data_IF_726293638676
#
_entry.id   IF_726293638676
#
_cell.length_a   1.000
_cell.length_b   1.000
_cell.length_c   1.000
_cell.angle_alpha   90.00
_cell.angle_beta   90.00
_cell.angle_gamma   90.00
#
_symmetry.space_group_name_H-M   'P 1'
#
loop_
_entity.id
_entity.type
_entity.pdbx_description
1 polymer ?
#
# COMPACT_ATOMS: atom_id res chain seq x y z
N UNK A 1 11.83 -19.60 1.96
CA UNK A 1 11.61 -19.91 3.54
C UNK A 1 11.75 -18.92 4.61
N UNK A 2 13.11 -18.92 4.83
CA UNK A 2 13.43 -17.82 6.09
C UNK A 2 12.71 -16.83 6.80
N UNK A 3 11.82 -15.79 5.66
CA UNK A 3 11.25 -15.04 6.01
C UNK A 3 9.65 -15.54 6.97
N UNK A 4 9.17 -16.73 6.00
CA UNK A 4 7.81 -17.67 6.62
C UNK A 4 8.14 -17.78 8.17
N UNK A 5 7.72 -17.00 9.20
CA UNK A 5 7.89 -17.51 10.22
C UNK A 5 9.01 -16.70 11.27
N UNK A 6 9.56 -15.73 10.58
CA UNK A 6 10.80 -14.38 11.02
C UNK A 6 9.54 -13.85 12.17
N UNK A 7 8.25 -13.83 11.93
CA UNK A 7 7.52 -12.59 13.76
C UNK A 7 7.79 -14.40 14.75
N UNK A 8 8.00 -15.41 14.64
CA UNK A 8 8.32 -16.18 15.68
C UNK A 8 10.00 -16.33 16.48
N UNK A 9 11.47 -16.03 15.87
CA UNK A 9 12.44 -15.93 16.14
C UNK A 9 13.75 -14.61 16.01
N UNK A 10 12.73 -13.87 15.22
CA UNK A 10 13.76 -12.71 14.55
C UNK A 10 13.25 -11.36 14.80
N UNK A 11 12.43 -11.25 15.96
CA UNK A 11 11.76 -9.99 16.67
C UNK A 11 13.51 -9.41 17.20
N UNK A 12 13.93 -9.78 17.98
CA UNK A 12 15.42 -9.45 18.14
C UNK A 12 16.66 -10.53 18.38
N UNK A 13 16.87 -10.10 16.98
CA UNK A 13 18.22 -11.43 16.76
C UNK A 13 19.01 -11.42 17.59
N UNK A 14 19.67 -12.11 17.82
CA UNK A 14 21.01 -12.02 18.64
C UNK A 14 22.67 -12.04 17.85
N UNK A 15 23.77 -11.64 18.23
CA UNK A 15 24.83 -11.56 17.30
C UNK A 15 25.20 -12.70 16.88
N UNK A 16 24.96 -13.93 17.54
CA UNK A 16 25.42 -15.01 16.20
C UNK A 16 24.37 -15.22 15.30
N UNK A 17 23.02 -14.86 15.41
CA UNK A 17 22.03 -15.03 14.38
C UNK A 17 22.16 -13.90 13.39
N UNK A 18 22.70 -12.46 13.83
CA UNK A 18 23.36 -11.41 13.04
C UNK A 18 24.22 -12.19 11.81
N UNK A 19 25.52 -12.46 12.51
CA UNK A 19 26.33 -12.94 11.97
C UNK A 19 26.30 -14.29 10.64
N UNK A 20 25.11 -14.98 11.16
CA UNK A 20 25.22 -16.10 10.27
C UNK A 20 23.89 -15.63 9.11
N UNK A 21 23.41 -14.83 9.37
CA UNK A 21 22.28 -14.24 8.81
C UNK A 21 23.45 -13.25 7.55
N UNK A 22 24.45 -12.88 7.75
CA UNK A 22 25.52 -12.06 6.92
C UNK A 22 26.16 -12.98 6.31
N UNK A 23 26.75 -14.48 6.81
CA UNK A 23 27.41 -15.23 5.87
C UNK A 23 26.50 -15.66 4.96
N UNK A 24 25.19 -16.03 5.20
CA UNK A 24 24.02 -16.19 4.34
C UNK A 24 23.82 -15.27 3.10
N UNK A 25 23.87 -14.38 3.40
CA UNK A 25 23.45 -13.08 2.28
C UNK A 25 24.81 -13.22 1.35
N UNK A 26 25.83 -12.83 2.20
CA UNK A 26 27.46 -12.48 1.46
C UNK A 26 27.34 -12.95 0.19
N UNK A 27 27.17 -13.87 -0.23
CA UNK A 27 27.65 -15.18 -1.49
C UNK A 27 26.79 -13.95 -2.52
N UNK A 28 25.38 -13.30 -2.29
CA UNK A 28 24.48 -12.97 -3.55
C UNK A 28 25.32 -11.47 -3.67
N UNK A 29 25.44 -10.53 -3.00
CA UNK A 29 25.94 -9.11 -3.33
C UNK A 29 27.29 -9.43 -4.03
N UNK A 30 28.23 -10.26 -3.63
CA UNK A 30 29.37 -11.06 -4.23
C UNK A 30 29.42 -11.80 -5.96
N UNK A 31 28.23 -12.56 -5.85
CA UNK A 31 28.29 -12.51 -7.28
C UNK A 31 27.29 -11.83 -8.41
N UNK A 32 26.47 -11.15 -7.91
CA UNK A 32 26.06 -9.95 -8.23
C UNK A 32 26.48 -8.62 -9.02
N UNK A 33 27.56 -8.27 -7.87
CA UNK A 33 28.91 -7.36 -8.37
C UNK A 33 29.85 -7.30 -8.98
N UNK A 34 30.29 -9.32 -9.19
CA UNK A 34 31.56 -9.57 -9.36
C UNK A 34 32.68 -9.07 -8.88
N UNK A 35 33.22 -8.72 -7.68
CA UNK A 35 34.14 -8.09 -7.07
C UNK A 35 34.38 -9.19 -6.31
N UNK A 36 35.64 -8.69 -5.63
CA UNK A 36 36.43 -9.26 -4.93
C UNK A 36 35.94 -9.68 -3.65
N UNK A 37 36.17 -11.30 -3.40
CA UNK A 37 35.69 -11.72 -2.27
C UNK A 37 36.32 -11.25 -0.78
N UNK A 38 37.01 -10.17 -0.70
CA UNK A 38 37.87 -9.16 0.18
C UNK A 38 36.83 -8.11 0.53
N UNK A 39 36.14 -7.92 -0.77
CA UNK A 39 35.14 -6.65 -0.69
C UNK A 39 34.47 -6.57 0.75
N UNK A 40 33.94 -5.45 1.21
CA UNK A 40 33.31 -5.10 2.67
C UNK A 40 32.00 -5.62 2.56
N UNK A 41 30.73 -6.41 3.05
CA UNK A 41 29.92 -6.79 2.72
C UNK A 41 29.10 -5.60 2.77
N UNK A 42 28.68 -4.34 4.09
CA UNK A 42 28.58 -3.50 4.27
C UNK A 42 28.74 -2.38 3.06
N UNK A 43 29.92 -2.57 2.47
CA UNK A 43 30.50 -1.90 1.34
C UNK A 43 28.90 -2.30 -0.04
N UNK A 44 28.79 -3.34 -0.21
CA UNK A 44 28.05 -4.47 -1.35
C UNK A 44 26.29 -4.21 -0.96
N UNK A 45 26.50 -4.12 0.28
CA UNK A 45 25.06 -4.13 0.59
C UNK A 45 24.59 -2.28 0.11
N UNK A 46 25.28 -1.13 0.68
CA UNK A 46 24.85 0.24 0.12
C UNK A 46 24.99 0.15 -1.45
N UNK A 47 26.05 -0.25 -1.75
CA UNK A 47 26.15 -0.08 -3.66
C UNK A 47 25.06 -0.50 -4.14
N UNK A 48 24.62 -1.44 -4.35
CA UNK A 48 23.45 -2.96 -4.58
C UNK A 48 21.95 -2.08 -3.85
N UNK A 49 21.96 -1.45 -2.94
CA UNK A 49 20.66 -1.13 -2.48
C UNK A 49 19.92 -2.47 -1.62
N UNK A 50 20.85 -2.92 -1.18
CA UNK A 50 20.65 -4.32 -0.19
C UNK A 50 20.19 -4.25 0.98
N UNK A 51 19.27 -3.92 2.00
CA UNK A 51 19.62 -3.92 3.05
C UNK A 51 20.16 -5.46 3.55
N UNK A 52 21.05 -4.80 5.12
CA UNK A 52 21.68 -5.97 5.88
C UNK A 52 20.18 -7.41 5.74
N UNK A 53 20.22 -8.69 5.90
CA UNK A 53 18.93 -9.84 5.94
C UNK A 53 18.73 -9.83 7.06
N UNK A 54 19.11 -9.75 8.11
CA UNK A 54 18.99 -9.44 9.51
C UNK A 54 17.80 -8.34 9.90
N UNK A 55 18.24 -7.05 9.21
CA UNK A 55 17.53 -6.06 9.11
C UNK A 55 15.64 -6.38 8.31
N UNK A 56 16.11 -6.57 7.13
CA UNK A 56 14.98 -6.99 6.50
C UNK A 56 14.44 -8.13 7.18
N UNK A 57 14.94 -9.29 7.45
CA UNK A 57 13.83 -10.62 8.36
C UNK A 57 13.06 -9.65 9.56
N UNK A 58 13.89 -8.67 10.18
CA UNK A 58 13.29 -7.86 11.27
C UNK A 58 12.23 -7.22 11.19
N UNK A 59 12.25 -6.34 10.55
CA UNK A 59 11.26 -5.57 9.44
C UNK A 59 9.84 -6.33 9.02
N UNK A 60 10.17 -7.65 8.55
CA UNK A 60 9.18 -8.71 7.91
C UNK A 60 8.37 -8.92 9.41
N UNK A 61 9.66 -9.83 10.35
CA UNK A 61 8.85 -9.65 11.58
C UNK A 61 7.98 -8.81 12.35
N UNK A 62 8.79 -7.66 12.85
CA UNK A 62 7.36 -6.61 12.89
C UNK A 62 6.34 -6.43 12.42
N UNK A 63 6.21 -6.27 11.06
CA UNK A 63 5.18 -6.40 10.23
C UNK A 63 4.04 -7.17 10.71
N UNK A 64 4.44 -8.01 10.21
CA UNK A 64 3.81 -9.73 10.37
C UNK A 64 3.54 -9.95 12.08
N UNK A 65 3.95 -9.46 12.95
CA UNK A 65 3.21 -9.28 14.21
C UNK A 65 2.37 -8.51 14.75
N UNK A 66 2.63 -7.22 14.04
CA UNK A 66 1.71 -5.83 14.35
C UNK A 66 0.20 -6.21 13.09
N UNK A 67 0.12 -6.55 12.21
CA UNK A 67 -0.70 -6.46 11.24
C UNK A 67 -1.46 -7.54 11.09
N UNK A 68 -0.58 -8.46 11.35
CA UNK A 68 -1.09 -10.76 10.87
C UNK A 68 -1.62 -11.01 12.38
N UNK A 69 -0.81 -10.91 13.18
CA UNK A 69 -0.79 -11.65 14.57
C UNK A 69 -2.03 -10.72 15.48
N UNK A 70 -1.55 -9.05 15.17
CA UNK A 70 -2.09 -8.16 15.93
C UNK A 70 -1.52 -7.71 17.25
N UNK A 71 -0.23 -8.61 17.57
CA UNK A 71 0.94 -8.31 18.91
C UNK A 71 1.09 -6.97 18.65
N UNK A 72 1.06 -6.18 19.86
CA UNK A 72 1.51 -5.14 19.68
C UNK A 72 2.94 -4.93 20.09
N UNK A 73 3.33 -3.94 19.58
CA UNK A 73 5.25 -3.84 19.57
C UNK A 73 5.52 -2.42 20.81
N UNK A 74 6.65 -2.71 21.20
CA UNK A 74 7.05 -2.02 22.25
C UNK A 74 7.04 -0.20 21.53
N UNK A 75 6.72 0.94 22.00
CA UNK A 75 6.69 1.76 21.88
C UNK A 75 7.74 2.77 21.20
N UNK A 76 9.23 2.13 21.90
CA UNK A 76 10.11 2.13 21.01
C UNK A 76 10.27 2.49 19.92
N UNK A 77 9.64 1.07 19.30
CA UNK A 77 9.17 0.33 18.14
C UNK A 77 8.34 1.36 17.06
N UNK A 78 7.03 1.09 17.80
CA UNK A 78 6.32 2.01 17.24
C UNK A 78 4.97 2.41 17.51
N UNK A 79 4.18 3.72 17.76
CA UNK A 79 3.60 4.04 18.82
C UNK A 79 1.89 3.27 18.32
N UNK A 80 1.73 3.14 17.18
CA UNK A 80 0.77 2.37 16.72
C UNK A 80 0.22 0.96 17.06
N UNK A 81 -1.08 0.82 17.74
CA UNK A 81 -1.90 -0.11 18.04
C UNK A 81 -2.52 -0.90 17.34
N UNK A 82 -1.95 -2.41 17.34
CA UNK A 82 -3.00 -3.18 16.17
C UNK A 82 -4.33 -2.57 16.34
N UNK A 83 -5.44 -2.16 17.39
CA UNK A 83 -6.87 -2.00 16.90
C UNK A 83 -7.19 -0.69 15.77
N UNK A 84 -6.18 0.43 15.60
CA UNK A 84 -5.81 1.33 14.65
C UNK A 84 -6.00 0.77 13.33
N UNK A 85 -5.24 -0.14 13.29
CA UNK A 85 -4.73 -1.08 11.82
C UNK A 85 -6.16 -1.33 10.89
N UNK A 86 -6.47 -1.67 9.85
CA UNK A 86 -7.42 -1.68 8.84
C UNK A 86 -7.14 -3.23 9.18
N UNK A 87 -8.45 -4.11 8.87
CA UNK A 87 -8.38 -5.64 9.66
C UNK A 87 -8.91 -6.02 7.81
N UNK A 88 -8.38 -6.99 7.47
CA UNK A 88 -9.23 -7.95 5.97
C UNK A 88 -10.11 -8.50 6.27
N UNK A 89 -11.52 -8.25 6.05
CA UNK A 89 -12.07 -9.01 5.88
C UNK A 89 -11.81 -10.49 5.79
N UNK A 90 -12.31 -11.45 6.26
CA UNK A 90 -12.20 -12.54 6.35
C UNK A 90 -13.76 -13.07 5.96
N UNK A 91 -13.51 -14.75 5.38
CA UNK A 91 -14.70 -15.54 5.01
C UNK A 91 -15.97 -14.69 3.94
N UNK A 92 -17.27 -15.36 4.15
CA UNK A 92 -18.43 -14.95 3.20
C UNK A 92 -19.70 -13.92 3.79
N UNK A 93 -19.41 -12.89 4.07
CA UNK A 93 -20.44 -12.10 4.43
C UNK A 93 -21.46 -11.84 3.86
N UNK A 94 -21.96 -12.74 2.90
CA UNK A 94 -23.01 -12.86 1.92
C UNK A 94 -23.65 -14.18 1.16
N UNK A 95 -24.46 -14.83 0.81
CA UNK A 95 -24.37 -15.99 0.19
C UNK A 95 -23.76 -15.55 -1.44
N UNK A 96 -23.30 -16.52 -2.00
CA UNK A 96 -22.80 -16.85 -3.36
C UNK A 96 -24.09 -16.07 -4.45
N UNK A 97 -25.05 -16.62 -4.30
CA UNK A 97 -26.60 -15.95 -4.88
C UNK A 97 -26.59 -14.79 -4.96
N UNK A 98 -26.52 -14.30 -3.88
CA UNK A 98 -27.01 -12.89 -3.56
C UNK A 98 -25.79 -12.13 -4.40
N UNK A 99 -26.22 -10.97 -5.60
CA UNK A 99 -25.75 -10.32 -6.41
C UNK A 99 -26.73 -8.99 -6.34
N UNK A 100 -25.73 -8.06 -6.59
CA UNK A 100 -26.50 -6.40 -7.40
C UNK A 100 -27.31 -6.98 -8.40
N UNK A 101 -28.71 -5.91 -8.15
CA UNK A 101 -29.27 -6.24 -9.92
C UNK A 101 -28.21 -5.69 -10.93
N UNK A 102 -28.52 -6.45 -12.43
CA UNK A 102 -27.28 -5.43 -13.45
C UNK A 102 -27.12 -4.54 -13.96
N UNK A 103 -28.47 -3.36 -13.09
CA UNK A 103 -28.41 -2.21 -13.85
C UNK A 103 -27.94 -0.96 -12.41
N UNK A 104 -27.45 -1.79 -11.03
CA UNK A 104 -27.48 -1.10 -10.07
C UNK A 104 -25.77 -0.59 -10.04
N UNK A 105 -24.94 -0.95 -11.06
CA UNK A 105 -23.33 -0.34 -11.12
C UNK A 105 -23.60 -0.38 -13.06
N UNK A 106 -23.06 1.13 -13.51
CA UNK A 106 -22.64 0.83 -14.77
C UNK A 106 -21.13 1.40 -14.67
N UNK A 107 -20.03 1.21 -15.68
CA UNK A 107 -18.93 1.70 -15.68
C UNK A 107 -19.07 2.65 -16.95
N UNK A 108 -20.20 2.83 -17.77
CA UNK A 108 -20.50 3.68 -18.52
C UNK A 108 -20.25 4.59 -18.35
N UNK A 109 -19.42 5.99 -18.94
CA UNK A 109 -19.82 6.89 -18.48
C UNK A 109 -21.16 7.86 -18.34
N UNK A 110 -21.60 8.33 -17.24
CA UNK A 110 -22.95 8.58 -17.22
C UNK A 110 -24.01 9.57 -18.24
N UNK A 111 -24.92 9.37 -18.96
CA UNK A 111 -25.29 9.96 -20.06
C UNK A 111 -25.76 11.38 -19.24
N UNK A 112 -25.74 12.38 -19.92
CA UNK A 112 -26.19 14.15 -19.21
C UNK A 112 -27.55 13.93 -18.47
N UNK A 113 -26.85 14.80 -17.13
CA UNK A 113 -27.95 15.25 -15.80
C UNK A 113 -29.45 14.95 -16.38
N UNK A 114 -30.21 14.62 -16.09
CA UNK A 114 -31.59 14.01 -16.20
C UNK A 114 -32.17 14.73 -14.82
N UNK A 115 -32.26 16.35 -14.71
CA UNK A 115 -33.07 16.76 -14.15
C UNK A 115 -34.28 15.96 -14.02
N UNK A 116 -34.84 15.05 -13.32
CA UNK A 116 -36.00 14.50 -12.86
C UNK A 116 -36.40 14.86 -11.50
N UNK A 117 -37.19 15.02 -11.52
CA UNK A 117 -38.27 15.19 -9.74
C UNK A 117 -37.78 14.49 -8.97
N UNK A 118 -38.32 12.69 -9.38
CA UNK A 118 -37.73 11.72 -8.78
C UNK A 118 -36.48 11.13 -8.40
N UNK A 119 -35.60 11.50 -9.56
CA UNK A 119 -34.03 11.60 -9.56
C UNK A 119 -33.11 12.02 -8.45
N UNK A 120 -32.19 11.65 -7.76
CA UNK A 120 -31.23 12.42 -6.86
C UNK A 120 -29.98 11.97 -7.10
N UNK A 121 -29.42 13.19 -7.72
CA UNK A 121 -28.32 12.91 -8.02
C UNK A 121 -26.99 13.21 -7.03
N UNK A 122 -26.38 11.94 -6.26
CA UNK A 122 -25.13 12.48 -5.09
C UNK A 122 -24.01 12.37 -6.19
N UNK A 123 -22.61 13.18 -5.83
CA UNK A 123 -21.69 13.14 -6.44
C UNK A 123 -20.82 12.68 -5.36
N UNK A 124 -19.82 12.35 -4.82
CA UNK A 124 -18.77 11.58 -4.15
C UNK A 124 -17.16 11.89 -4.85
N UNK A 125 -16.50 12.39 -4.27
CA UNK A 125 -14.77 12.41 -4.01
C UNK A 125 -14.19 12.26 -2.83
N UNK A 126 -13.13 11.90 -3.27
CA UNK A 126 -12.21 11.45 -1.91
C UNK A 126 -10.44 12.49 -2.58
N UNK A 127 -9.82 13.51 -1.46
CA UNK A 127 -9.11 13.78 -1.82
C UNK A 127 -8.04 13.47 -1.01
N UNK A 128 -6.39 13.72 -1.52
CA UNK A 128 -5.61 13.75 -0.66
C UNK A 128 -4.53 14.79 -0.98
N UNK A 129 -3.99 16.01 0.23
CA UNK A 129 -3.38 17.06 -0.20
C UNK A 129 -2.01 16.90 0.54
N UNK A 130 -1.43 17.99 0.62
CA UNK A 130 -0.20 18.13 1.65
C UNK A 130 -0.63 17.76 3.27
N UNK A 131 -1.73 18.95 3.43
CA UNK A 131 -2.65 19.08 4.33
C UNK A 131 -3.62 17.88 5.16
N UNK A 132 -3.24 16.88 4.42
CA UNK A 132 -4.58 15.94 5.14
C UNK A 132 -5.28 15.36 3.41
N UNK A 133 -6.48 14.16 4.49
CA UNK A 133 -6.85 13.72 3.63
C UNK A 133 -8.27 14.00 3.84
N UNK A 134 -9.59 13.95 2.81
CA UNK A 134 -10.88 14.40 2.79
C UNK A 134 -11.84 13.28 1.83
N UNK A 135 -12.65 13.41 2.50
CA UNK A 135 -13.92 12.80 2.09
C UNK A 135 -15.38 13.78 1.92
N UNK A 136 -15.98 13.42 0.70
CA UNK A 136 -17.02 14.05 0.40
C UNK A 136 -18.00 13.82 -0.84
N UNK A 137 -18.79 14.23 0.23
CA UNK A 137 -20.45 14.06 -1.36
C UNK A 137 -21.29 14.76 -1.00
N UNK A 138 -21.91 15.59 -2.32
CA UNK A 138 -23.05 16.28 -2.36
C UNK A 138 -24.27 15.85 -3.54
N UNK A 139 -25.31 16.78 -2.73
CA UNK A 139 -26.29 16.13 -4.11
C UNK A 139 -27.07 17.30 -4.33
N UNK A 140 -27.25 17.16 -5.85
CA UNK A 140 -28.68 18.73 -6.47
C UNK A 140 -29.56 18.10 -6.86
N UNK A 141 -30.78 19.16 -6.30
CA UNK A 141 -31.93 19.06 -6.30
C UNK A 141 -32.81 20.28 -7.23
N UNK A 142 -33.21 20.15 -8.41
CA UNK A 142 -33.64 21.27 -9.09
C UNK A 142 -32.67 22.39 -9.14
N UNK A 143 -31.49 21.80 -9.64
CA UNK A 143 -30.40 23.30 -10.07
C UNK A 143 -29.56 24.15 -8.58
N UNK A 144 -30.07 23.69 -7.03
CA UNK A 144 -29.84 23.79 -5.98
C UNK A 144 -28.64 22.67 -4.92
N UNK A 145 -28.00 23.30 -4.63
CA UNK A 145 -27.13 22.50 -3.97
C UNK A 145 -28.17 21.75 -2.33
N UNK A 146 -29.03 21.09 -2.27
CA UNK A 146 -29.32 20.69 -1.57
C UNK A 146 -29.02 20.36 -0.27
N UNK A 147 -27.66 19.59 -0.26
CA UNK A 147 -27.08 19.41 0.98
C UNK A 147 -25.70 19.03 0.25
N UNK A 148 -24.57 19.28 1.33
CA UNK A 148 -23.03 18.18 1.12
C UNK A 148 -22.61 17.95 2.44
N UNK A 149 -21.58 16.99 2.56
CA UNK A 149 -21.22 16.23 3.31
C UNK A 149 -19.92 16.62 3.33
N UNK A 150 -18.79 16.53 4.31
CA UNK A 150 -17.33 16.48 4.32
C UNK A 150 -16.70 16.23 5.29
N UNK A 151 -15.93 15.15 5.47
CA UNK A 151 -15.47 15.11 6.77
C UNK A 151 -13.48 15.25 6.33
N UNK A 152 -12.49 14.89 7.57
CA UNK A 152 -10.95 15.30 7.68
C UNK A 152 -10.87 13.65 8.15
N UNK A 153 -10.30 13.17 7.15
CA UNK A 153 -9.87 11.59 7.78
C UNK A 153 -8.61 11.62 8.56
N UNK A 154 -7.77 10.91 9.12
CA UNK A 154 -6.65 10.78 9.52
C UNK A 154 -5.76 10.95 7.86
N UNK A 155 -4.87 12.02 8.36
CA UNK A 155 -3.68 12.40 7.20
C UNK A 155 -2.85 11.09 6.56
N UNK A 156 -2.81 10.48 7.49
CA UNK A 156 -1.96 9.17 7.11
C UNK A 156 -2.84 8.03 6.10
N UNK A 157 -4.27 8.13 6.03
CA UNK A 157 -5.08 7.51 5.06
C UNK A 157 -4.61 7.60 3.86
N UNK A 158 -5.23 6.77 2.67
CA UNK A 158 -5.25 6.81 1.09
C UNK A 158 -6.17 7.74 0.63
N UNK A 159 -6.06 8.03 -0.66
CA UNK A 159 -6.79 8.41 -1.55
C UNK A 159 -7.96 7.65 -1.63
N UNK A 160 -7.65 6.49 -2.05
CA UNK A 160 -8.57 5.71 -2.24
C UNK A 160 -9.45 5.34 -0.92
N UNK A 161 -9.07 5.25 0.86
CA UNK A 161 -10.29 5.42 1.81
C UNK A 161 -11.03 6.77 1.66
N UNK A 162 -10.20 7.26 1.61
CA UNK A 162 -11.82 8.69 1.20
C UNK A 162 -12.19 8.89 0.33
N UNK A 163 -11.74 8.04 -0.71
CA UNK A 163 -12.97 7.69 -1.79
C UNK A 163 -14.28 6.60 -1.58
N UNK A 164 -13.70 5.61 -1.01
CA UNK A 164 -14.37 4.65 -0.40
C UNK A 164 -15.26 4.71 0.91
N UNK A 165 -15.21 6.00 1.53
CA UNK A 165 -15.59 6.36 2.81
C UNK A 165 -16.21 7.66 2.22
N UNK A 166 -16.35 8.82 1.20
CA UNK A 166 -17.20 9.56 0.54
C UNK A 166 -18.39 8.72 -0.15
N UNK A 167 -18.25 7.67 -0.57
CA UNK A 167 -18.92 6.47 -1.34
C UNK A 167 -19.71 6.15 -0.56
N UNK A 168 -19.64 5.72 0.70
CA UNK A 168 -19.58 4.91 1.62
C UNK A 168 -20.77 5.52 2.84
N UNK A 169 -20.56 7.16 3.03
CA UNK A 169 -21.63 8.10 3.73
C UNK A 169 -22.88 8.41 2.50
N UNK A 170 -22.42 8.65 0.95
CA UNK A 170 -23.26 8.80 0.31
C UNK A 170 -24.24 7.30 0.02
N UNK A 171 -23.79 6.32 -0.03
CA UNK A 171 -25.01 5.60 0.06
C UNK A 171 -25.68 5.21 1.44
N UNK A 172 -24.99 5.33 2.55
CA UNK A 172 -25.86 5.79 3.65
C UNK A 172 -26.94 6.74 3.92
N UNK A 173 -26.36 7.97 3.29
CA UNK A 173 -27.31 8.70 3.07
C UNK A 173 -28.77 8.66 1.86
N UNK A 174 -28.56 8.18 0.94
CA UNK A 174 -29.47 7.33 0.15
C UNK A 174 -30.24 6.23 0.64
N UNK A 175 -29.56 5.80 1.57
CA UNK A 175 -30.62 4.44 1.82
C UNK A 175 -31.95 5.15 3.20
N UNK A 176 -31.61 6.28 3.56
CA UNK A 176 -32.08 6.97 4.28
C UNK A 176 -33.70 7.90 2.95
N UNK A 177 -33.16 8.23 2.51
CA UNK A 177 -34.07 8.69 1.59
C UNK A 177 -35.21 8.26 1.18
N UNK A 178 -36.53 9.21 0.99
CA UNK A 178 -38.14 8.59 0.95
C UNK A 178 -37.95 7.42 -0.15
N UNK A 179 -38.23 6.34 0.06
CA UNK A 179 -38.73 5.07 -1.11
C UNK A 179 -39.27 5.18 -2.46
N UNK A 180 -39.99 6.29 -2.78
CA UNK A 180 -40.44 6.95 -4.11
C UNK A 180 -39.30 7.27 -4.93
N UNK A 181 -37.69 8.09 -4.52
CA UNK A 181 -36.71 8.51 -4.98
C UNK A 181 -35.76 7.36 -5.67
N UNK A 182 -35.70 7.64 -7.02
CA UNK A 182 -34.45 6.44 -7.42
C UNK A 182 -32.68 7.84 -7.02
N UNK A 183 -31.95 6.78 -6.50
CA UNK A 183 -30.64 7.96 -6.42
C UNK A 183 -29.55 6.96 -7.45
N UNK A 184 -28.85 8.03 -7.77
CA UNK A 184 -27.96 8.27 -8.50
C UNK A 184 -26.60 8.43 -8.01
N UNK A 185 -25.66 7.73 -7.72
CA UNK A 185 -24.27 7.99 -7.23
C UNK A 185 -23.62 8.28 -8.27
N UNK A 186 -22.97 9.08 -8.62
CA UNK A 186 -21.63 9.14 -8.70
C UNK A 186 -20.15 9.34 -8.42
N UNK A 187 -19.26 8.37 -9.45
CA UNK A 187 -18.08 8.17 -8.92
C UNK A 187 -17.58 8.06 -9.60
N UNK A 188 -15.78 9.09 -9.83
CA UNK A 188 -15.06 9.12 -10.67
C UNK A 188 -13.84 7.89 -10.42
N UNK A 189 -13.71 7.38 -9.34
CA UNK A 189 -13.30 6.34 -8.78
C UNK A 189 -13.46 4.56 -8.65
N UNK A 190 -13.44 4.36 -10.29
CA UNK A 190 -13.58 2.84 -10.68
C UNK A 190 -13.30 1.97 -9.66
N UNK A 191 -12.27 1.88 -8.95
CA UNK A 191 -11.81 1.03 -8.08
C UNK A 191 -12.30 0.60 -6.44
N UNK A 192 -13.27 2.01 -6.30
CA UNK A 192 -14.10 2.12 -5.21
C UNK A 192 -15.43 1.54 -5.60
N UNK A 193 -16.06 1.47 -6.90
CA UNK A 193 -17.17 0.94 -7.22
C UNK A 193 -16.84 -0.95 -7.62
N UNK A 194 -15.74 -1.14 -8.09
CA UNK A 194 -15.37 -2.71 -8.57
C UNK A 194 -15.09 -2.75 -6.79
N UNK A 195 -14.58 -2.71 -6.03
CA UNK A 195 -14.16 -2.81 -4.37
C UNK A 195 -15.95 -3.39 -3.75
N UNK A 196 -17.08 -2.46 -3.79
CA UNK A 196 -17.89 -2.45 -3.65
C UNK A 196 -19.29 -3.07 -4.26
N UNK A 197 -19.07 -3.20 -5.27
CA UNK A 197 -20.10 -4.33 -6.36
C UNK A 197 -19.26 -5.48 -6.18
N UNK A 198 -18.07 -5.74 -5.30
CA UNK A 198 -18.05 -7.32 -5.17
C UNK A 198 -18.26 -7.80 -3.99
N UNK A 199 -19.46 -8.88 -3.53
CA UNK A 199 -19.44 -9.02 -2.18
C UNK A 199 -18.40 -10.00 -1.33
N UNK A 200 -17.03 -10.49 -2.45
CA UNK A 200 -15.94 -11.17 -1.50
C UNK A 200 -14.78 -10.26 -1.55
N UNK A 201 -15.41 -8.99 -1.53
CA UNK A 201 -14.10 -7.80 -1.07
C UNK A 201 -13.42 -8.22 -0.09
N UNK A 202 -12.33 -7.94 0.47
CA UNK A 202 -11.08 -8.25 1.81
C UNK A 202 -10.91 -6.61 2.51
N UNK A 203 -12.12 -5.74 1.70
CA UNK A 203 -11.93 -4.32 2.35
C UNK A 203 -13.61 -4.62 3.08
N UNK A 204 -13.63 -4.29 4.51
CA UNK A 204 -14.68 -4.17 5.07
C UNK A 204 -15.41 -2.74 4.95
N UNK A 205 -15.33 -1.54 4.50
CA UNK A 205 -16.40 -0.87 4.35
C UNK A 205 -16.66 -0.66 2.91
N UNK A 206 -16.02 -1.95 1.75
CA UNK A 206 -16.85 -1.97 0.24
C UNK A 206 -17.58 -3.04 0.83
N UNK A 207 -17.21 -4.27 1.79
CA UNK A 207 -18.87 -4.77 2.18
C UNK A 207 -19.92 -4.18 2.92
N UNK A 208 -19.81 -3.43 3.77
CA UNK A 208 -20.99 -2.07 4.05
C UNK A 208 -21.39 -1.87 2.93
N UNK A 209 -20.74 -1.39 1.94
CA UNK A 209 -21.36 -0.59 1.07
C UNK A 209 -22.73 -1.93 -0.04
N UNK A 210 -21.39 -2.82 -0.46
CA UNK A 210 -22.30 -4.17 -0.72
C UNK A 210 -23.60 -4.32 -0.41
N UNK A 211 -23.72 -4.45 0.95
CA UNK A 211 -25.02 -4.76 1.82
C UNK A 211 -25.92 -3.51 1.83
N UNK A 212 -25.43 -2.60 1.52
CA UNK A 212 -26.46 -1.28 1.95
C UNK A 212 -27.20 -1.51 0.20
N UNK A 213 -26.42 -1.42 -1.03
CA UNK A 213 -26.86 -1.79 -2.34
C UNK A 213 -27.45 -3.13 -2.35
N UNK A 214 -27.51 -3.74 -1.65
CA UNK A 214 -28.02 -5.55 -2.25
C UNK A 214 -29.52 -5.42 -1.45
N UNK A 215 -29.71 -4.28 -0.33
CA UNK A 215 -30.99 -3.94 0.38
C UNK A 215 -32.23 -2.72 -0.28
N UNK A 216 -30.96 -2.02 -1.00
CA UNK A 216 -31.70 -0.76 -1.88
C UNK A 216 -31.40 -0.69 -3.01
N UNK A 217 -32.48 -1.81 -4.14
CA UNK A 217 -32.08 -2.01 -5.38
C UNK A 217 -32.53 -0.36 -6.22
N UNK A 218 -32.72 0.66 -5.43
CA UNK A 218 -32.85 1.91 -6.06
C UNK A 218 -32.06 2.74 -5.98
N UNK A 219 -30.72 2.40 -5.38
CA UNK A 219 -29.36 3.27 -5.78
C UNK A 219 -28.26 2.46 -6.45
N UNK A 220 -28.23 3.21 -7.50
CA UNK A 220 -27.56 3.00 -8.65
C UNK A 220 -26.39 3.91 -8.73
N UNK A 221 -24.71 3.08 -8.70
CA UNK A 221 -23.84 3.79 -8.98
C UNK A 221 -23.14 3.55 -10.25
N UNK A 222 -22.82 5.18 -10.80
CA UNK A 222 -22.38 5.42 -11.99
C UNK A 222 -20.88 5.59 -11.96
N UNK A 223 -20.27 5.16 -13.20
CA UNK A 223 -19.13 5.93 -12.65
C UNK A 223 -19.11 7.20 -13.59
N UNK A 224 -18.27 8.32 -13.45
CA UNK A 224 -18.10 9.40 -14.38
C UNK A 224 -16.63 10.00 -14.87
N UNK A 225 -16.20 10.27 -15.51
CA UNK A 225 -15.34 11.01 -15.82
C UNK A 225 -14.81 12.26 -14.58
N UNK A 226 -13.35 11.69 -14.56
CA UNK A 226 -12.49 12.76 -13.65
C UNK A 226 -12.61 14.33 -14.39
N UNK A 227 -12.46 15.52 -14.02
CA UNK A 227 -12.81 16.69 -14.83
C UNK A 227 -12.79 17.15 -16.08
N UNK A 228 -14.24 16.08 -16.57
CA UNK A 228 -14.87 16.25 -17.49
C UNK A 228 -15.82 17.33 -17.58
N UNK A 229 -15.99 18.51 -16.71
CA UNK A 229 -16.98 19.78 -16.40
C UNK A 229 -18.45 19.04 -16.10
N UNK A 230 -18.29 17.88 -15.30
CA UNK A 230 -19.32 17.57 -14.09
C UNK A 230 -19.40 18.28 -12.86
N UNK A 231 -20.54 19.44 -13.19
CA UNK A 231 -20.30 20.46 -12.10
C UNK A 231 -20.70 19.51 -10.68
N UNK A 232 -21.15 18.31 -10.45
CA UNK A 232 -21.30 17.60 -9.93
C UNK A 232 -19.98 17.02 -8.79
N UNK A 233 -19.43 16.53 -9.81
CA UNK A 233 -18.05 15.77 -10.04
C UNK A 233 -17.31 16.89 -9.64
N UNK A 234 -16.77 17.96 -9.99
CA UNK A 234 -15.90 19.42 -9.61
C UNK A 234 -16.11 19.75 -8.19
N UNK A 235 -17.91 20.18 -8.08
CA UNK A 235 -18.63 20.25 -6.44
C UNK A 235 -17.86 19.11 -5.31
N UNK A 236 -18.08 17.97 -5.71
CA UNK A 236 -17.46 17.18 -4.51
C UNK A 236 -15.89 17.28 -4.34
N UNK A 237 -15.08 17.26 -5.69
CA UNK A 237 -13.49 17.25 -5.58
C UNK A 237 -13.30 18.75 -4.83
N UNK A 238 -14.15 19.85 -4.60
CA UNK A 238 -13.79 21.32 -4.21
C UNK A 238 -13.79 21.04 -2.77
N UNK A 239 -15.18 20.22 -2.38
CA UNK A 239 -15.51 19.80 -1.09
C UNK A 239 -14.70 19.08 -0.55
N UNK A 240 -14.18 17.76 -0.68
CA UNK A 240 -13.05 16.89 -0.71
C UNK A 240 -11.88 17.53 -0.03
N UNK A 241 -11.09 18.46 -1.50
CA UNK A 241 -10.27 19.04 -1.45
C UNK A 241 -9.84 20.44 0.29
N UNK A 242 -11.47 20.98 0.25
CA UNK A 242 -11.56 21.55 1.39
C UNK A 242 -11.51 20.93 3.20
N UNK A 243 -11.66 20.08 2.60
CA UNK A 243 -12.24 18.77 3.86
C UNK A 243 -10.73 18.51 4.38
N UNK A 244 -9.54 18.32 3.50
CA UNK A 244 -8.24 18.33 4.22
C UNK A 244 -7.75 19.01 4.77
N UNK A 245 -8.28 20.71 5.38
CA UNK A 245 -7.69 21.19 6.05
C UNK A 245 -8.92 21.64 7.01
N UNK A 246 -10.34 21.85 6.87
CA UNK A 246 -11.06 22.38 7.40
C UNK A 246 -12.43 21.44 7.85
N UNK A 247 -12.61 20.28 7.29
CA UNK A 247 -13.44 18.96 7.09
C UNK A 247 -13.51 18.49 9.08
N UNK A 248 -14.14 18.33 9.29
CA UNK A 248 -14.58 17.69 10.43
C UNK A 248 -14.08 16.49 10.69
N UNK A 249 -13.57 16.07 12.16
CA UNK A 249 -12.69 14.98 12.35
C UNK A 249 -13.31 13.51 11.97
N UNK A 250 -12.98 12.67 11.22
CA UNK A 250 -13.66 11.26 10.83
C UNK A 250 -13.13 10.40 11.27
N UNK A 251 -13.39 9.86 12.73
CA UNK A 251 -12.23 8.61 13.31
C UNK A 251 -13.01 6.81 12.84
N UNK A 252 -13.93 6.80 12.20
CA UNK A 252 -14.22 5.48 11.36
C UNK A 252 -13.34 4.80 10.84
N UNK A 253 -11.93 5.77 9.93
CA UNK A 253 -11.53 4.80 8.90
C UNK A 253 -10.29 4.46 9.83
N UNK A 254 -9.86 3.43 9.91
CA UNK A 254 -8.54 2.85 10.12
C UNK A 254 -7.44 2.93 9.60
N UNK A 255 -6.29 2.82 9.55
CA UNK A 255 -4.68 3.21 9.33
C UNK A 255 -4.35 2.04 8.28
N UNK A 256 -3.61 2.43 6.82
CA UNK A 256 -3.89 1.50 5.89
C UNK A 256 -2.60 0.69 6.11
N UNK A 257 -2.64 -0.44 5.79
CA UNK A 257 -1.01 -1.39 5.43
C UNK A 257 -0.09 -0.91 5.02
N UNK A 258 -0.16 0.07 3.83
CA UNK A 258 0.30 0.70 3.22
C UNK A 258 1.38 1.58 4.14
N UNK A 259 0.42 2.86 5.04
CA UNK A 259 1.05 3.17 6.37
C UNK A 259 2.32 2.71 7.31
N UNK A 260 1.38 1.43 8.04
CA UNK A 260 2.35 0.54 8.95
C UNK A 260 3.57 0.28 8.15
N UNK A 261 3.50 -0.45 6.99
CA UNK A 261 4.50 -0.68 6.12
C UNK A 261 5.67 0.26 5.78
N UNK A 262 5.14 1.66 5.77
CA UNK A 262 6.18 3.02 5.25
C UNK A 262 6.88 3.28 6.68
N UNK A 263 5.96 2.94 7.82
CA UNK A 263 6.79 3.52 8.70
C UNK A 263 7.82 2.25 9.54
N UNK A 264 7.64 1.36 9.38
CA UNK A 264 8.68 0.41 9.84
C UNK A 264 9.78 0.20 8.63
N UNK A 265 9.70 0.82 7.49
CA UNK A 265 10.49 0.73 6.45
C UNK A 265 11.56 1.67 7.12
N UNK A 266 10.85 2.83 7.12
CA UNK A 266 11.50 3.64 7.49
C UNK A 266 12.30 3.56 8.63
N UNK A 267 11.93 3.06 9.69
CA UNK A 267 13.13 2.93 10.65
C UNK A 267 14.00 1.73 10.54
N UNK A 268 13.66 0.87 9.78
CA UNK A 268 14.68 -0.07 9.21
C UNK A 268 15.42 0.79 8.21
N UNK A 269 15.54 1.34 7.64
CA UNK A 269 16.49 2.58 6.67
C UNK A 269 17.48 3.11 7.88
N UNK A 270 16.52 3.58 8.68
CA UNK A 270 17.16 4.70 9.70
C UNK A 270 18.43 4.14 10.83
N UNK A 271 17.97 2.30 11.29
CA UNK A 271 18.87 1.46 11.71
C UNK A 271 19.92 1.27 10.86
N UNK A 272 19.80 0.80 9.45
CA UNK A 272 20.66 0.68 8.67
C UNK A 272 21.88 1.50 8.70
N UNK A 273 21.30 2.89 8.17
CA UNK A 273 21.73 4.10 8.32
C UNK A 273 22.91 4.46 9.30
N UNK A 274 22.40 4.39 10.67
CA UNK A 274 23.08 4.41 11.79
C UNK A 274 24.39 3.21 11.95
N UNK A 275 24.09 1.82 11.41
CA UNK A 275 25.19 0.90 11.36
C UNK A 275 26.14 1.01 10.23
N UNK A 276 25.49 1.80 8.97
CA UNK A 276 26.35 2.46 7.97
C UNK A 276 27.37 3.65 8.45
N UNK A 277 27.05 4.76 9.01
CA UNK A 277 27.61 5.79 9.98
C UNK A 277 28.81 4.94 11.22
N UNK A 278 28.59 4.47 12.06
CA UNK A 278 29.37 3.79 12.97
C UNK A 278 29.95 2.48 12.87
N UNK A 279 30.09 2.31 11.76
CA UNK A 279 30.57 0.75 11.08
C UNK A 279 31.62 0.78 10.93
N UNK A 280 32.88 0.18 11.31
CA UNK A 280 33.90 -0.58 10.72
C UNK A 280 34.59 -0.20 9.64
N UNK A 281 33.62 -1.23 8.83
CA UNK A 281 33.69 -1.65 7.45
C UNK A 281 33.77 -1.05 6.32
N UNK A 282 34.15 -0.92 5.24
CA UNK A 282 33.71 -0.34 3.69
C UNK A 282 33.77 1.30 4.09
N UNK A 283 34.79 1.88 5.03
CA UNK A 283 34.72 3.24 5.48
C UNK A 283 35.05 3.99 4.35
N UNK A 284 35.98 3.48 3.23
CA UNK A 284 35.92 4.11 1.86
C UNK A 284 34.62 4.42 1.22
N UNK A 285 34.09 3.57 0.92
CA UNK A 285 32.71 3.54 -0.02
C UNK A 285 31.76 4.75 1.02
N UNK A 286 31.92 4.63 2.18
CA UNK A 286 31.20 5.50 2.92
C UNK A 286 31.56 7.22 2.72
N UNK A 287 32.71 7.33 2.82
CA UNK A 287 33.23 9.02 2.61
C UNK A 287 32.30 9.43 0.98
N UNK A 288 32.02 8.20 0.28
CA UNK A 288 31.53 8.71 -1.48
C UNK A 288 30.57 8.34 -1.30
N UNK A 289 29.27 7.52 -0.33
CA UNK A 289 28.27 7.35 0.06
C UNK A 289 28.28 7.36 0.72
N UNK A 290 27.77 8.57 1.86
CA UNK A 290 27.43 8.53 3.43
C UNK A 290 26.19 7.79 3.57
N UNK A 291 25.33 7.72 2.73
CA UNK A 291 23.75 7.18 2.35
C UNK A 291 23.58 6.25 2.00
N UNK A 292 22.56 5.49 3.43
CA UNK A 292 21.74 4.50 2.20
C UNK A 292 21.05 4.59 1.33
N UNK A 293 20.36 3.62 0.68
CA UNK A 293 19.03 3.62 0.18
C UNK A 293 19.07 2.25 -0.39
N UNK A 294 17.62 1.95 -0.46
CA UNK A 294 17.02 0.99 -1.89
C UNK A 294 17.19 0.64 -2.71
N UNK A 295 17.85 2.27 -3.66
CA UNK A 295 18.06 1.88 -5.21
C UNK A 295 19.64 1.69 -4.97
N UNK A 296 19.80 0.49 -5.79
CA UNK A 296 21.40 0.38 -6.17
C UNK A 296 21.81 1.66 -7.02
N UNK A 297 22.81 1.50 -6.44
CA UNK A 297 23.92 2.88 -7.75
C UNK A 297 24.16 1.97 -9.18
N UNK A 298 24.32 3.43 -9.90
CA UNK A 298 24.81 2.96 -11.48
C UNK A 298 26.39 2.46 -11.52
N UNK A 299 27.01 1.92 -10.59
CA UNK A 299 28.53 1.44 -10.56
C UNK A 299 28.26 0.54 -11.41
N UNK A 300 28.97 0.53 -11.94
CA UNK A 300 29.96 -0.60 -12.99
C UNK A 300 31.29 -1.50 -12.04
N UNK A 301 31.24 -2.51 -12.51
CA UNK A 301 32.04 -3.79 -11.63
C UNK A 301 33.08 -2.88 -11.08
N UNK A 302 33.69 -2.16 -12.24
CA UNK A 302 35.14 -1.15 -12.04
C UNK A 302 35.50 -0.56 -11.32
N UNK A 303 34.22 0.35 -11.11
CA UNK A 303 34.50 1.57 -10.23
C UNK A 303 34.34 0.75 -8.82
N UNK A 304 33.19 -0.24 -8.38
CA UNK A 304 32.96 -0.75 -7.54
C UNK A 304 34.42 -1.78 -6.74
N UNK A 305 35.44 -2.37 -7.60
CA UNK A 305 36.99 -2.36 -7.20
C UNK A 305 37.38 -1.17 -7.18
N UNK A 306 37.76 0.03 -7.88
CA UNK A 306 38.08 1.21 -7.58
C UNK A 306 37.86 1.42 -6.54
N UNK A 307 36.82 1.89 -6.15
CA UNK A 307 36.23 2.77 -4.99
C UNK A 307 36.48 1.98 -3.76
N UNK A 308 36.35 0.44 -3.86
CA UNK A 308 36.64 -0.13 -2.47
C UNK A 308 38.23 -0.47 -2.82
N UNK A 309 38.91 0.20 -3.64
CA UNK A 309 40.09 0.11 -2.45
C UNK A 309 40.76 -1.52 -2.62
N UNK A 310 40.28 -2.70 -3.20
CA UNK A 310 40.67 -4.18 -3.36
C UNK A 310 41.04 -4.27 -4.76
N UNK A 311 42.45 -4.83 -4.67
CA UNK A 311 43.60 -4.95 -5.82
C UNK A 311 44.75 -3.98 -5.82
N UNK A 312 45.65 -3.82 -5.15
CA UNK A 312 46.51 -2.67 -5.43
C UNK A 312 47.86 -3.61 -6.56
N UNK A 313 46.96 -4.02 -7.63
CA UNK A 313 47.39 -3.94 -8.89
C UNK A 313 46.11 -4.17 -10.10
N UNK A 314 46.19 -3.07 -10.56
CA UNK A 314 45.12 -3.14 -11.83
C UNK A 314 45.58 -2.09 -12.82
N UNK A 315 46.80 -2.66 -13.03
CA UNK A 315 46.62 -1.59 -14.91
C UNK A 315 45.54 -2.06 -15.70
N UNK A 316 44.81 -1.03 -15.83
CA UNK A 316 44.07 -0.43 -16.69
C UNK A 316 43.53 -1.99 -18.19
N UNK A 317 42.48 -2.33 -17.91
CA UNK A 317 41.86 -2.31 -19.58
C UNK A 317 40.41 -2.25 -19.92
N UNK A 318 40.47 -1.40 -20.72
CA UNK A 318 39.43 -0.39 -21.78
C UNK A 318 37.91 -1.77 -21.78
N UNK A 319 36.99 -0.67 -21.51
CA UNK A 319 35.88 -0.90 -22.27
C UNK A 319 35.45 -1.88 -22.73
N UNK A 320 34.43 -2.71 -22.84
CA UNK A 320 33.53 -3.50 -23.91
C UNK A 320 32.10 -3.78 -23.24
N UNK A 321 31.21 -3.90 -23.57
CA UNK A 321 29.66 -4.44 -23.84
C UNK A 321 29.20 -4.98 -22.24
N UNK A 322 28.12 -4.30 -21.99
CA UNK A 322 26.91 -5.14 -22.19
C UNK A 322 25.40 -4.83 -20.96
N UNK A 323 24.51 -4.52 -21.35
CA UNK A 323 23.28 -4.42 -21.02
C UNK A 323 22.72 -5.38 -20.18
N UNK A 324 22.06 -4.98 -19.16
CA UNK A 324 20.82 -5.81 -18.53
C UNK A 324 20.80 -5.97 -17.35
N UNK A 325 20.77 -5.41 -15.90
CA UNK A 325 20.91 -5.38 -14.73
C UNK A 325 19.14 -5.69 -14.61
N UNK A 326 18.25 -4.39 -15.40
CA UNK A 326 16.98 -4.82 -15.00
C UNK A 326 15.95 -5.87 -15.31
N UNK A 327 16.43 -7.05 -16.42
CA UNK A 327 15.76 -8.35 -15.78
C UNK A 327 16.36 -8.83 -14.95
N UNK A 328 17.41 -8.89 -14.32
CA UNK A 328 18.08 -10.09 -12.81
C UNK A 328 16.90 -8.83 -11.56
N UNK A 329 16.84 -7.65 -11.45
CA UNK A 329 16.36 -7.30 -10.34
C UNK A 329 14.80 -7.57 -10.71
N UNK A 330 14.23 -7.77 -11.67
CA UNK A 330 12.75 -7.94 -12.18
C UNK A 330 12.67 -9.62 -11.66
N UNK A 331 13.69 -10.67 -12.20
CA UNK A 331 13.82 -11.94 -11.77
C UNK A 331 13.69 -11.82 -10.01
N UNK A 332 14.73 -11.72 -9.37
CA UNK A 332 14.74 -11.17 -7.89
C UNK A 332 13.93 -11.19 -7.02
N UNK A 333 13.07 -10.34 -7.75
CA UNK A 333 11.66 -9.82 -7.05
C UNK A 333 10.83 -10.44 -7.55
N UNK A 334 10.84 -10.59 -8.69
CA UNK A 334 9.11 -11.57 -9.23
C UNK A 334 9.31 -13.13 -8.72
N UNK A 335 10.46 -13.82 -8.31
CA UNK A 335 10.70 -15.15 -7.45
C UNK A 335 10.56 -14.52 -5.88
N UNK A 336 10.32 -13.75 -5.75
CA UNK A 336 10.23 -13.25 -4.04
C UNK A 336 8.35 -13.19 -4.09
N UNK A 337 7.51 -12.78 -5.35
CA UNK A 337 6.58 -12.78 -5.01
C UNK A 337 5.53 -13.70 -6.01
N UNK A 338 6.15 -14.58 -6.57
CA UNK A 338 5.41 -15.30 -7.74
C UNK A 338 5.58 -17.40 -6.78
N UNK A 339 5.61 -17.42 -5.45
CA UNK A 339 5.42 -18.67 -4.83
C UNK A 339 4.00 -18.43 -3.95
N UNK A 340 2.63 -18.00 -4.85
CA UNK A 340 1.64 -18.12 -4.54
C UNK A 340 0.27 -18.88 -5.11
N UNK A 341 0.63 -20.76 -5.22
CA UNK A 341 -0.18 -21.44 -5.69
C UNK A 341 -0.97 -21.91 -4.86
N UNK A 342 -2.83 -22.51 -5.42
CA UNK A 342 -3.58 -22.70 -4.62
C UNK A 342 -3.79 -23.56 -3.81
N UNK A 343 -4.77 -23.11 -3.06
CA UNK A 343 -5.14 -24.06 -2.31
C UNK A 343 -6.72 -24.94 -2.84
N UNK A 344 -5.76 -26.02 -3.08
CA UNK A 344 -6.38 -27.83 -3.16
C UNK A 344 -5.07 -28.24 -2.96
N UNK A 345 -4.79 -29.76 -2.38
CA UNK A 345 -5.88 -30.72 -1.98
C UNK A 345 -5.90 -31.17 -0.55
N UNK A 346 -6.60 -31.69 -0.17
CA UNK A 346 -7.03 -32.44 0.96
C UNK A 346 -6.14 -33.13 1.07
N UNK A 347 -5.93 -33.88 2.50
CA UNK A 347 -5.82 -34.83 2.94
C UNK A 347 -4.95 -36.16 2.72
N UNK A 348 -3.72 -36.28 3.23
CA UNK A 348 -3.16 -38.00 4.40
C UNK A 348 -2.21 -38.21 4.67
N UNK A 349 -1.99 -38.36 6.13
CA UNK A 349 -0.97 -39.04 6.87
C UNK A 349 -0.52 -38.20 7.64
N UNK A 350 -0.89 -38.31 8.87
CA UNK A 350 0.10 -38.15 10.21
C UNK A 350 -0.11 -39.78 10.16
N UNK A 351 0.85 -40.53 10.57
CA UNK A 351 1.92 -41.32 11.06
C UNK A 351 3.55 -41.74 11.72
N UNK A 352 3.41 -41.81 12.96
CA UNK A 352 4.35 -41.91 14.07
C UNK A 352 4.91 -40.54 14.38
#
# INVERSE_FOLDING_TARGET
MLAHGSSAWCLNPTFKMKRKLSSIQRPFPLHTSGVYRTTPTAALQTILGIPPLHMQLQFEARFTSIYRLRIPLPPFIIDTQPHDLEMKATGWSTHPSEYLKPNQISFEDGEAYIARKDIINIFTDGSKTEHGVGAAFCFLTNDIWAYQWSAKLNDNNTVFQAELTALHEAVIYASHLPNHNTSKIHVDNRASIMVSSNSKSTNETARKIFKILLSNPRINVYWVKAHAGNIGNERADKLAKDATQHGQPYSHTKLPKPHIKGLLRKRMLEEWQTSWKYGDTGRKIYNIMPSVSLRPTNWIREDVIFFSQHGDNISLPTSKDFTCLTAIIAVVVELARHFTMPRSVSIQCIGI
#
